data_IF_456243390946
#
_entry.id   IF_456243390946
#
_cell.length_a   1.000
_cell.length_b   1.000
_cell.length_c   1.000
_cell.angle_alpha   90.00
_cell.angle_beta   90.00
_cell.angle_gamma   90.00
#
_symmetry.space_group_name_H-M   'P 1'
#
loop_
_entity.id
_entity.type
_entity.pdbx_description
1 polymer ?
#
# COMPACT_ATOMS: atom_id res chain seq x y z
N UNK A 1 -33.91 21.04 -58.24
CA UNK A 1 -33.01 21.71 -57.60
C UNK A 1 -32.85 20.60 -56.44
N UNK A 2 -31.49 19.90 -57.04
CA UNK A 2 -30.93 18.99 -55.63
C UNK A 2 -30.21 19.64 -54.66
N UNK A 3 -30.41 19.35 -53.13
CA UNK A 3 -29.65 19.92 -52.36
C UNK A 3 -28.84 18.45 -51.86
N UNK A 4 -27.63 17.75 -51.86
CA UNK A 4 -27.33 16.97 -51.36
C UNK A 4 -26.80 17.13 -49.91
N UNK A 5 -27.21 16.14 -49.21
CA UNK A 5 -26.78 16.71 -47.86
C UNK A 5 -25.54 15.96 -48.22
N UNK A 6 -24.25 16.48 -47.48
CA UNK A 6 -22.71 16.20 -47.73
C UNK A 6 -23.11 15.14 -46.05
N UNK A 7 -23.24 13.90 -45.83
CA UNK A 7 -23.11 13.16 -44.20
C UNK A 7 -21.22 13.01 -44.25
N UNK A 8 -21.10 14.51 -43.77
CA UNK A 8 -19.68 14.02 -42.90
C UNK A 8 -19.06 13.13 -42.00
N UNK A 9 -19.05 11.80 -42.55
CA UNK A 9 -18.75 11.18 -41.76
C UNK A 9 -17.72 11.41 -40.75
N UNK A 10 -18.07 11.65 -39.34
CA UNK A 10 -16.81 11.69 -38.19
C UNK A 10 -16.02 10.37 -38.14
N UNK A 11 -15.28 10.70 -38.54
CA UNK A 11 -13.79 9.20 -38.62
C UNK A 11 -13.63 9.42 -36.88
N UNK A 12 -14.21 8.24 -36.70
CA UNK A 12 -13.66 8.00 -35.33
C UNK A 12 -12.59 7.46 -35.26
N UNK A 13 -11.43 8.76 -35.66
CA UNK A 13 -10.10 8.92 -34.86
C UNK A 13 -10.03 8.14 -33.55
N UNK A 14 -9.82 6.56 -33.72
CA UNK A 14 -9.45 5.95 -32.41
C UNK A 14 -8.29 6.77 -31.68
N UNK A 15 -8.18 7.76 -30.86
CA UNK A 15 -7.51 7.94 -30.13
C UNK A 15 -7.21 6.87 -29.57
N UNK A 16 -6.06 5.80 -29.70
CA UNK A 16 -5.41 5.02 -29.18
C UNK A 16 -5.19 5.51 -27.99
N UNK A 17 -5.80 5.68 -27.22
CA UNK A 17 -5.78 6.00 -25.44
C UNK A 17 -4.20 5.00 -25.10
N UNK A 18 -3.23 5.56 -25.08
CA UNK A 18 -2.27 5.01 -25.01
C UNK A 18 -1.64 5.40 -23.76
N UNK A 19 -1.63 4.23 -22.60
CA UNK A 19 -1.84 4.09 -21.55
C UNK A 19 -0.70 3.56 -20.88
N UNK A 20 0.18 5.11 -21.35
CA UNK A 20 1.21 5.21 -20.91
C UNK A 20 1.56 5.54 -19.54
N UNK A 21 2.39 5.49 -18.72
CA UNK A 21 2.41 5.46 -17.30
C UNK A 21 2.12 4.53 -16.57
N UNK A 22 1.27 2.94 -16.59
CA UNK A 22 1.54 1.80 -16.00
C UNK A 22 2.80 1.12 -15.51
N UNK A 23 3.63 1.72 -14.46
CA UNK A 23 4.91 1.61 -14.14
C UNK A 23 4.84 -0.16 -12.86
N UNK A 24 3.64 -0.71 -12.77
CA UNK A 24 3.24 -1.75 -11.85
C UNK A 24 3.04 -2.63 -12.68
N UNK A 25 3.81 -3.85 -12.38
CA UNK A 25 3.95 -5.11 -13.07
C UNK A 25 2.37 -5.67 -12.73
N UNK A 26 1.49 -6.49 -13.49
CA UNK A 26 0.45 -7.14 -12.56
C UNK A 26 0.69 -8.55 -11.89
N UNK A 27 1.99 -8.80 -11.97
CA UNK A 27 2.58 -10.28 -11.62
C UNK A 27 1.35 -11.52 -11.84
N UNK A 28 0.66 -11.74 -12.45
CA UNK A 28 -0.44 -12.11 -12.78
C UNK A 28 -1.69 -12.46 -11.18
N UNK A 29 -1.58 -11.50 -10.80
CA UNK A 29 -2.61 -10.93 -9.80
C UNK A 29 -3.46 -10.38 -9.34
N UNK A 30 -4.38 -10.35 -8.77
CA UNK A 30 -5.67 -9.26 -8.62
C UNK A 30 -4.89 -8.04 -7.86
N UNK A 31 -5.58 -7.22 -7.76
CA UNK A 31 -5.23 -5.92 -7.49
C UNK A 31 -4.89 -6.00 -5.56
N UNK A 32 -5.81 -6.65 -5.49
CA UNK A 32 -5.80 -6.89 -4.03
C UNK A 32 -4.13 -8.12 -3.45
N UNK A 33 -4.38 -8.96 -4.48
CA UNK A 33 -3.47 -10.14 -4.16
C UNK A 33 -2.11 -8.96 -4.01
N UNK A 34 -1.98 -8.45 -5.24
CA UNK A 34 -0.68 -7.57 -5.10
C UNK A 34 -0.62 -6.32 -4.17
N UNK A 35 -1.57 -5.89 -2.98
CA UNK A 35 -1.55 -5.28 -2.53
C UNK A 35 -0.40 -6.12 -1.46
N UNK A 36 -1.87 -7.10 -0.99
CA UNK A 36 -1.09 -8.33 0.16
C UNK A 36 0.69 -8.60 0.07
N UNK A 37 0.72 -8.71 -1.40
CA UNK A 37 1.93 -9.29 -1.86
C UNK A 37 2.93 -8.24 -1.22
N UNK A 38 2.84 -6.94 -2.04
CA UNK A 38 3.56 -5.41 -1.17
C UNK A 38 3.96 -5.62 -0.04
N UNK A 39 2.66 -5.71 1.04
CA UNK A 39 2.65 -5.73 2.25
C UNK A 39 3.38 -6.46 2.99
N UNK A 40 3.33 -7.75 2.52
CA UNK A 40 4.06 -9.10 3.10
C UNK A 40 5.62 -8.98 3.08
N UNK A 41 5.92 -8.45 1.74
CA UNK A 41 7.53 -8.70 1.99
C UNK A 41 7.69 -7.13 2.07
N UNK A 42 7.37 -5.92 2.13
CA UNK A 42 7.80 -5.06 2.81
C UNK A 42 7.80 -5.21 4.59
N UNK A 43 6.93 -5.76 5.17
CA UNK A 43 6.95 -6.61 6.41
C UNK A 43 7.99 -6.92 6.63
N UNK A 44 8.17 -8.78 6.10
CA UNK A 44 9.60 -9.08 5.93
C UNK A 44 10.76 -8.40 6.01
N UNK A 45 10.76 -7.61 5.09
CA UNK A 45 11.67 -6.47 4.81
C UNK A 45 12.49 -6.02 6.33
N UNK A 46 11.23 -5.44 6.64
CA UNK A 46 11.71 -4.46 7.71
C UNK A 46 11.85 -5.33 9.15
N UNK A 47 11.75 -6.50 9.11
CA UNK A 47 11.78 -7.71 10.27
C UNK A 47 13.28 -8.01 10.15
N UNK A 48 13.70 -8.59 8.95
CA UNK A 48 14.89 -9.54 8.47
C UNK A 48 16.06 -8.38 7.98
N UNK A 49 15.42 -7.14 7.61
CA UNK A 49 16.90 -6.12 6.81
C UNK A 49 16.92 -6.89 5.58
N UNK A 50 16.81 -7.98 5.44
CA UNK A 50 17.27 -8.40 4.17
C UNK A 50 15.98 -9.52 3.57
N UNK A 51 15.74 -9.89 1.98
CA UNK A 51 14.93 -10.69 1.69
C UNK A 51 14.90 -10.88 0.42
N UNK A 52 14.89 -12.24 0.62
CA UNK A 52 15.58 -12.82 -1.07
C UNK A 52 14.08 -13.60 -1.64
N UNK A 53 14.27 -12.71 -2.83
CA UNK A 53 12.82 -13.15 -4.07
C UNK A 53 12.98 -13.01 -5.24
N UNK A 54 12.20 -12.99 -6.36
CA UNK A 54 12.26 -12.90 -8.17
C UNK A 54 12.58 -11.47 -8.30
N UNK A 55 13.36 -11.47 -9.36
CA UNK A 55 13.35 -9.55 -9.66
C UNK A 55 11.95 -9.40 -9.81
N UNK A 56 10.86 -9.30 -10.59
CA UNK A 56 9.77 -8.89 -11.01
C UNK A 56 9.21 -8.35 -9.85
N UNK A 57 9.05 -9.37 -8.34
CA UNK A 57 9.03 -8.99 -7.37
C UNK A 57 9.62 -7.65 -6.38
N UNK A 58 10.46 -7.89 -6.23
CA UNK A 58 11.86 -6.81 -5.83
C UNK A 58 11.69 -5.31 -6.86
N UNK A 59 11.49 -5.50 -8.21
CA UNK A 59 11.36 -3.98 -8.66
C UNK A 59 9.72 -3.84 -8.39
N UNK A 60 8.92 -4.76 -8.16
CA UNK A 60 7.13 -4.54 -7.68
C UNK A 60 7.69 -3.65 -6.40
N UNK A 61 8.36 -4.34 -5.64
CA UNK A 61 8.47 -3.77 -4.00
C UNK A 61 8.79 -2.51 -3.73
N UNK A 62 10.01 -2.22 -3.97
CA UNK A 62 11.23 -1.58 -4.33
C UNK A 62 10.51 0.18 -3.38
N UNK A 63 9.80 0.50 -4.52
CA UNK A 63 8.96 1.85 -4.56
C UNK A 63 8.03 1.85 -3.69
N UNK A 64 7.34 1.19 -3.13
CA UNK A 64 6.35 0.65 -1.80
C UNK A 64 7.64 0.80 -0.67
N UNK A 65 8.66 0.71 -0.43
CA UNK A 65 9.82 0.30 0.43
C UNK A 65 10.40 1.96 0.98
N UNK A 66 10.22 2.24 -0.87
CA UNK A 66 10.72 3.37 -0.09
C UNK A 66 9.89 4.76 0.36
N UNK A 67 8.80 4.42 -0.31
CA UNK A 67 7.94 5.36 -0.04
C UNK A 67 7.38 5.35 1.92
N UNK A 68 7.46 3.76 2.34
CA UNK A 68 7.38 3.85 3.73
C UNK A 68 8.07 4.13 4.80
N UNK A 69 9.87 3.89 3.81
CA UNK A 69 10.92 4.38 4.62
C UNK A 69 11.42 6.09 4.99
N UNK A 70 10.48 6.58 3.41
CA UNK A 70 10.27 8.30 3.63
C UNK A 70 9.41 8.48 4.38
N UNK A 71 8.33 8.38 4.97
CA UNK A 71 6.74 8.46 5.58
C UNK A 71 7.68 7.85 7.33
N UNK A 72 8.59 7.18 7.57
CA UNK A 72 9.09 6.88 8.91
C UNK A 72 10.07 7.47 8.97
N UNK A 73 11.07 8.02 8.24
CA UNK A 73 12.26 9.57 8.40
C UNK A 73 11.32 10.62 8.81
N UNK A 74 10.24 11.02 8.00
CA UNK A 74 9.70 12.28 8.04
C UNK A 74 9.50 12.32 9.73
N UNK A 75 7.59 10.84 9.90
CA UNK A 75 7.71 10.92 11.23
C UNK A 75 8.63 11.24 12.15
N UNK A 76 9.82 10.34 12.55
CA UNK A 76 11.10 10.81 13.22
C UNK A 76 10.94 11.90 13.32
N UNK A 77 11.28 12.68 12.42
CA UNK A 77 11.66 14.12 12.02
C UNK A 77 10.78 15.18 13.20
N UNK A 78 9.76 14.78 12.58
CA UNK A 78 8.39 15.52 13.24
C UNK A 78 8.37 15.28 14.52
N UNK A 79 8.53 14.00 15.34
CA UNK A 79 8.57 13.64 16.47
C UNK A 79 10.13 14.14 17.49
N UNK A 80 11.14 14.46 16.60
CA UNK A 80 12.13 14.78 17.40
C UNK A 80 12.33 16.63 17.53
N UNK A 81 11.23 17.78 16.55
CA UNK A 81 10.59 18.39 16.50
C UNK A 81 9.84 19.21 17.74
N UNK A 82 8.79 18.01 18.01
CA UNK A 82 7.98 18.18 19.09
C UNK A 82 6.77 18.32 18.49
N UNK A 83 6.32 18.23 17.19
CA UNK A 83 4.85 18.15 16.37
C UNK A 83 4.53 17.05 16.76
N UNK A 84 4.14 16.89 17.84
CA UNK A 84 3.49 15.44 17.75
C UNK A 84 1.64 15.18 16.93
N UNK A 85 1.39 16.70 16.47
CA UNK A 85 0.44 15.93 15.72
C UNK A 85 0.52 15.74 13.75
N UNK A 86 1.38 16.25 13.45
CA UNK A 86 1.87 15.80 12.75
C UNK A 86 2.54 14.85 12.54
N UNK A 87 2.99 13.99 13.51
CA UNK A 87 3.64 12.46 13.95
C UNK A 87 3.07 11.96 13.84
N UNK A 88 1.76 12.09 14.67
CA UNK A 88 0.45 11.26 14.54
C UNK A 88 0.04 11.13 13.46
N UNK A 89 -0.21 12.29 12.29
CA UNK A 89 -0.65 11.85 11.08
C UNK A 89 0.08 11.00 10.34
N UNK A 90 1.21 10.82 10.34
CA UNK A 90 2.36 10.45 9.00
C UNK A 90 2.24 8.94 10.14
N UNK A 91 2.20 8.32 11.18
CA UNK A 91 1.76 7.46 12.13
C UNK A 91 0.81 6.23 11.32
N UNK A 92 -0.46 6.99 11.35
CA UNK A 92 -1.09 6.12 10.99
C UNK A 92 -1.71 6.55 9.59
N UNK A 93 -0.85 7.20 8.84
CA UNK A 93 -0.31 7.40 7.40
C UNK A 93 0.37 5.80 6.79
N UNK A 94 1.24 5.32 7.60
CA UNK A 94 2.35 4.15 7.58
C UNK A 94 1.34 3.13 8.08
N UNK A 95 0.41 2.87 9.25
CA UNK A 95 -0.24 1.95 9.27
C UNK A 95 -1.73 1.34 8.12
N UNK A 96 -1.79 2.21 7.89
CA UNK A 96 -2.78 2.47 6.62
C UNK A 96 -2.06 1.65 5.63
N UNK A 97 -0.91 2.34 5.52
CA UNK A 97 -0.18 1.16 4.35
C UNK A 97 0.27 -0.07 4.53
N UNK A 98 0.68 -0.31 6.17
CA UNK A 98 1.63 -1.45 5.87
C UNK A 98 -0.08 -2.66 6.48
N UNK A 99 -0.88 -2.59 6.64
CA UNK A 99 -2.31 -2.92 7.45
C UNK A 99 -2.03 -3.68 8.59
N UNK A 100 -3.00 -4.57 8.81
CA UNK A 100 -3.23 -4.41 10.00
C UNK A 100 -1.92 -5.78 11.21
N UNK A 101 -1.20 -6.14 10.29
CA UNK A 101 -0.14 -7.18 10.59
C UNK A 101 0.98 -6.36 11.03
N UNK A 102 0.87 -5.07 10.51
CA UNK A 102 2.04 -3.98 11.58
C UNK A 102 1.76 -3.63 12.92
N UNK A 103 0.38 -4.27 13.32
CA UNK A 103 -0.19 -3.81 15.07
C UNK A 103 0.30 -5.18 15.57
N UNK A 104 0.31 -6.10 14.76
CA UNK A 104 0.60 -7.15 15.58
C UNK A 104 2.31 -7.59 15.52
N UNK A 105 2.90 -7.96 17.32
CA UNK A 105 4.29 -8.15 17.03
C UNK A 105 4.52 -10.01 16.85
N UNK A 106 5.65 -10.10 16.19
CA UNK A 106 6.31 -10.97 15.65
C UNK A 106 5.63 -12.51 16.27
N UNK A 107 5.53 -12.25 17.66
CA UNK A 107 5.36 -13.86 18.82
C UNK A 107 4.11 -13.76 18.47
N UNK A 108 3.04 -13.01 18.44
CA UNK A 108 1.56 -12.83 18.67
C UNK A 108 1.01 -13.17 17.08
N UNK A 109 1.78 -13.42 15.98
CA UNK A 109 0.77 -13.28 14.98
C UNK A 109 0.50 -14.45 14.46
N UNK A 110 1.08 -15.56 14.40
CA UNK A 110 0.42 -17.11 14.49
C UNK A 110 -0.96 -17.52 15.67
N UNK A 111 -0.60 -16.60 16.76
CA UNK A 111 -2.54 -16.88 17.17
C UNK A 111 -3.18 -16.08 16.86
N UNK A 112 -2.81 -15.34 16.40
CA UNK A 112 -3.78 -13.46 15.52
C UNK A 112 -4.29 -14.38 14.05
N UNK A 113 -3.26 -15.20 13.57
CA UNK A 113 -3.80 -16.08 12.28
C UNK A 113 -4.73 -16.84 12.53
N UNK A 114 -5.37 -17.49 13.83
CA UNK A 114 -5.89 -18.81 14.09
C UNK A 114 -6.97 -18.02 14.74
N UNK A 115 -7.06 -16.71 15.33
CA UNK A 115 -8.65 -16.15 15.48
C UNK A 115 -9.37 -16.38 14.39
N UNK A 116 -11.07 -15.94 15.00
CA UNK A 116 -12.26 -16.12 14.00
C UNK A 116 -11.85 -14.49 13.90
N UNK A 117 -12.56 -13.86 12.58
CA UNK A 117 -12.63 -12.77 12.12
C UNK A 117 -12.81 -11.34 13.18
N UNK A 118 -14.12 -11.65 13.80
CA UNK A 118 -14.44 -10.84 14.72
C UNK A 118 -13.81 -10.54 16.02
N UNK A 119 -13.17 -11.97 16.46
CA UNK A 119 -11.89 -12.13 17.54
C UNK A 119 -10.51 -10.90 16.60
N UNK A 120 -10.49 -11.05 15.58
CA UNK A 120 -8.99 -10.62 15.30
C UNK A 120 -9.22 -8.28 15.08
N UNK A 121 -10.79 -8.12 14.63
CA UNK A 121 -11.37 -7.04 14.64
C UNK A 121 -11.28 -6.29 16.03
N UNK A 122 -11.71 -7.18 17.17
CA UNK A 122 -11.38 -6.72 18.78
C UNK A 122 -10.14 -6.58 18.92
N UNK A 123 -8.55 -7.62 18.50
CA UNK A 123 -7.82 -7.28 18.86
C UNK A 123 -7.21 -6.37 18.32
N UNK A 124 -7.49 -6.22 16.93
CA UNK A 124 -6.81 -4.92 16.18
C UNK A 124 -7.54 -3.27 17.43
N UNK A 125 -8.75 -3.14 17.38
CA UNK A 125 -8.96 -2.12 18.36
C UNK A 125 -8.41 -2.12 19.51
N UNK A 126 -8.30 -3.33 20.13
CA UNK A 126 -7.31 -2.72 21.21
C UNK A 126 -6.15 -2.02 21.10
N UNK A 127 -6.02 -3.01 20.01
CA UNK A 127 -4.01 -2.58 20.25
C UNK A 127 -3.63 -1.21 19.36
N UNK A 128 -4.28 -0.97 18.38
CA UNK A 128 -4.79 0.36 17.80
C UNK A 128 -4.89 1.53 19.08
N UNK A 129 -6.28 1.54 20.02
CA UNK A 129 -6.07 2.07 21.01
C UNK A 129 -5.38 2.34 22.02
N UNK A 130 -4.92 1.43 22.36
CA UNK A 130 -3.77 1.66 23.13
C UNK A 130 -1.89 2.08 22.84
N UNK A 131 -2.19 2.28 21.56
CA UNK A 131 -0.74 2.52 20.31
C UNK A 131 -0.76 3.99 20.83
N UNK A 132 -1.96 4.76 20.72
CA UNK A 132 -2.60 6.23 20.42
C UNK A 132 -2.56 6.94 22.04
N UNK A 133 -2.52 5.93 22.82
CA UNK A 133 -2.73 6.93 24.32
C UNK A 133 -1.35 6.82 25.03
N UNK A 134 -0.46 6.23 24.47
CA UNK A 134 0.97 6.96 24.70
C UNK A 134 1.34 7.86 23.68
#
# INVERSE_FOLDING_TARGET
MDRRADGKARGTDGEEFMRHRRHFRRLNRTSEHRLALRRNLAQSFVEHGQITTTLPKAKSVRPFLERLITLAVRTRRLSDANDAAGALSLRRSLHKLLGDRALIPAEHRDAYNQMTNAARERTLRMVSGRRFRT
#
